data_IF_772468427629
#
_entry.id   IF_772468427629
#
_cell.length_a   1.000
_cell.length_b   1.000
_cell.length_c   1.000
_cell.angle_alpha   90.00
_cell.angle_beta   90.00
_cell.angle_gamma   90.00
#
_symmetry.space_group_name_H-M   'P 1'
#
loop_
_entity.id
_entity.type
_entity.pdbx_description
1 polymer ?
#
# COMPACT_ATOMS: atom_id res chain seq x y z
N UNK A 1 13.23 40.08 47.82
CA UNK A 1 11.88 40.20 48.18
C UNK A 1 11.42 40.51 46.57
N UNK A 2 10.03 40.15 46.47
CA UNK A 2 8.83 39.60 47.04
C UNK A 2 9.03 38.60 45.62
N UNK A 3 8.74 37.19 45.81
CA UNK A 3 7.54 36.55 45.78
C UNK A 3 6.48 36.88 45.09
N UNK A 4 5.72 36.25 43.82
CA UNK A 4 4.31 36.46 43.47
C UNK A 4 3.87 35.25 42.59
N UNK A 5 3.74 34.46 43.76
CA UNK A 5 2.67 33.34 43.72
C UNK A 5 1.57 33.48 42.67
N UNK A 6 1.85 33.11 41.40
CA UNK A 6 0.48 32.82 40.75
C UNK A 6 0.33 31.03 39.75
N UNK A 7 -0.57 30.70 40.63
CA UNK A 7 -0.93 29.95 40.50
C UNK A 7 -1.89 29.69 39.45
N UNK A 8 -1.85 28.72 38.50
CA UNK A 8 -2.80 28.81 37.46
C UNK A 8 -2.81 27.63 37.06
N UNK A 9 -3.96 26.76 37.96
CA UNK A 9 -4.51 25.89 37.74
C UNK A 9 -4.61 25.54 36.36
N UNK A 10 -4.48 25.03 35.47
CA UNK A 10 -4.65 24.68 33.95
C UNK A 10 -5.76 23.46 34.61
N UNK A 11 -6.91 23.53 34.48
CA UNK A 11 -7.53 22.31 34.88
C UNK A 11 -7.61 21.12 33.15
N UNK A 12 -7.49 20.79 32.47
CA UNK A 12 -7.27 20.26 31.20
C UNK A 12 -7.88 18.85 31.36
N UNK A 13 -9.25 18.53 31.40
CA UNK A 13 -10.18 16.96 31.57
C UNK A 13 -10.03 17.49 29.87
N UNK A 14 -9.18 16.56 29.76
CA UNK A 14 -9.52 15.87 28.13
C UNK A 14 -9.99 14.35 28.12
N UNK A 15 -11.19 13.79 28.97
CA UNK A 15 -11.71 12.83 28.96
C UNK A 15 -12.49 12.87 27.33
N UNK A 16 -11.51 12.04 26.21
CA UNK A 16 -11.88 11.98 24.95
C UNK A 16 -11.42 10.59 24.25
N UNK A 17 -11.06 9.75 25.41
CA UNK A 17 -10.87 8.39 24.12
C UNK A 17 -11.91 7.92 23.59
N UNK A 18 -12.24 8.49 22.18
CA UNK A 18 -12.72 8.28 21.41
C UNK A 18 -12.37 6.95 20.36
N UNK A 19 -12.09 5.49 20.69
CA UNK A 19 -11.65 4.52 20.07
C UNK A 19 -12.74 4.34 19.36
N UNK A 20 -12.80 4.70 17.83
CA UNK A 20 -13.64 4.37 16.90
C UNK A 20 -12.64 3.07 16.48
N UNK A 21 -13.22 1.86 17.42
CA UNK A 21 -13.40 0.80 16.81
C UNK A 21 -14.83 0.56 16.39
N UNK A 22 -15.22 1.42 15.14
CA UNK A 22 -16.28 1.16 14.61
C UNK A 22 -16.46 -0.56 13.80
N UNK A 23 -17.29 -0.89 14.29
CA UNK A 23 -17.33 -2.46 13.72
C UNK A 23 -17.35 -2.93 12.55
N UNK A 24 -16.52 -3.83 12.13
CA UNK A 24 -15.65 -4.15 11.16
C UNK A 24 -16.75 -4.51 9.88
N UNK A 25 -16.96 -3.32 9.26
CA UNK A 25 -18.07 -3.09 8.21
C UNK A 25 -17.58 -4.35 7.36
N UNK A 26 -18.30 -5.34 6.81
CA UNK A 26 -18.08 -6.39 6.16
C UNK A 26 -16.91 -5.60 4.92
N UNK A 27 -16.15 -6.07 4.53
CA UNK A 27 -15.40 -5.58 3.28
C UNK A 27 -16.15 -5.60 2.04
N UNK A 28 -16.19 -4.48 1.12
CA UNK A 28 -17.38 -4.59 -0.18
C UNK A 28 -16.18 -4.67 -1.29
N UNK A 29 -15.49 -4.84 -1.43
CA UNK A 29 -14.51 -5.20 -2.01
C UNK A 29 -13.35 -6.50 -1.97
N UNK A 30 -12.42 -6.78 -2.62
CA UNK A 30 -11.41 -7.86 -1.88
C UNK A 30 -10.71 -7.44 -0.37
N UNK A 31 -10.39 -7.49 0.62
CA UNK A 31 -9.83 -7.60 1.42
C UNK A 31 -8.48 -7.26 1.16
N UNK A 32 -7.92 -6.53 0.49
CA UNK A 32 -6.19 -6.20 0.22
C UNK A 32 -5.85 -6.11 1.18
N UNK A 33 -5.95 -5.12 2.41
CA UNK A 33 -5.09 -5.22 3.50
C UNK A 33 -5.08 -6.13 4.48
N UNK A 34 -6.36 -6.83 4.96
CA UNK A 34 -6.41 -8.45 5.62
C UNK A 34 -5.39 -9.03 4.85
N UNK A 35 -5.35 -9.54 3.20
CA UNK A 35 -4.70 -10.40 2.87
C UNK A 35 -2.96 -10.21 2.93
N UNK A 36 -2.63 -8.69 3.21
CA UNK A 36 -1.62 -8.24 3.10
C UNK A 36 -1.09 -8.83 4.58
N UNK A 37 -1.53 -8.43 5.73
CA UNK A 37 -1.28 -8.60 6.84
C UNK A 37 -0.83 -10.04 7.29
N UNK A 38 -1.78 -10.79 6.63
CA UNK A 38 -1.36 -12.52 6.57
C UNK A 38 0.06 -12.37 5.68
N UNK A 39 0.17 -12.20 4.71
CA UNK A 39 1.34 -12.10 4.14
C UNK A 39 2.71 -11.58 4.54
N UNK A 40 2.60 -10.52 5.32
CA UNK A 40 3.38 -9.62 6.49
C UNK A 40 4.28 -10.52 7.22
N UNK A 41 2.64 -11.46 8.38
CA UNK A 41 3.00 -12.42 8.79
C UNK A 41 3.66 -13.48 9.19
N UNK A 42 3.30 -14.20 7.63
CA UNK A 42 4.10 -15.02 7.05
C UNK A 42 5.50 -14.50 6.90
N UNK A 43 6.02 -13.42 6.41
CA UNK A 43 7.04 -13.35 5.86
C UNK A 43 8.11 -12.73 7.05
N UNK A 44 7.53 -12.58 7.98
CA UNK A 44 8.35 -12.29 9.21
C UNK A 44 8.48 -13.48 10.07
N UNK A 45 7.35 -14.24 10.28
CA UNK A 45 7.58 -15.60 10.69
C UNK A 45 8.98 -16.41 9.71
N UNK A 46 8.58 -16.48 8.15
CA UNK A 46 9.92 -17.22 7.65
C UNK A 46 11.18 -16.40 7.82
N UNK A 47 11.06 -15.63 7.85
CA UNK A 47 12.10 -14.41 7.85
C UNK A 47 13.19 -14.54 6.11
N UNK A 48 12.73 -14.33 5.17
CA UNK A 48 13.36 -14.87 4.04
C UNK A 48 14.75 -14.19 3.93
N UNK A 49 15.45 -14.75 3.23
CA UNK A 49 16.69 -13.67 2.23
C UNK A 49 15.86 -13.45 1.45
N UNK A 50 15.84 -12.12 1.47
CA UNK A 50 15.27 -11.28 -0.29
C UNK A 50 16.89 -10.76 -0.89
N UNK A 51 16.27 -10.89 -2.26
CA UNK A 51 17.37 -10.39 -3.33
C UNK A 51 16.76 -8.94 -3.62
N UNK A 52 16.88 -7.87 -3.00
CA UNK A 52 16.28 -6.38 -3.23
C UNK A 52 16.93 -5.65 -4.33
N UNK A 53 16.46 -5.24 -5.19
CA UNK A 53 17.11 -4.55 -6.45
C UNK A 53 16.14 -3.28 -6.07
N UNK A 54 16.67 -1.98 -6.08
CA UNK A 54 16.45 -0.43 -6.20
C UNK A 54 17.08 0.19 -7.38
N UNK A 55 15.95 1.20 -8.20
CA UNK A 55 16.32 1.42 -9.20
C UNK A 55 16.17 2.53 -9.52
N UNK A 56 16.30 3.40 -10.06
CA UNK A 56 16.24 5.01 -10.26
C UNK A 56 16.83 5.66 -10.98
N UNK A 57 15.69 5.72 -12.62
CA UNK A 57 16.37 6.49 -13.85
C UNK A 57 17.28 5.12 -14.45
N UNK A 58 16.80 4.03 -14.28
CA UNK A 58 17.68 2.74 -15.07
C UNK A 58 19.27 2.40 -14.23
N UNK A 59 19.76 3.06 -13.40
CA UNK A 59 20.60 3.19 -12.45
C UNK A 59 20.24 2.15 -11.29
N UNK A 60 20.81 1.01 -10.80
CA UNK A 60 20.25 0.10 -9.86
C UNK A 60 21.46 -0.50 -9.05
N UNK A 61 20.58 -0.40 -7.87
CA UNK A 61 21.72 -1.43 -6.32
C UNK A 61 21.00 -2.47 -6.20
N UNK A 62 21.38 -3.53 -6.01
CA UNK A 62 21.21 -5.26 -5.57
C UNK A 62 22.08 -5.24 -4.50
N UNK A 63 21.39 -6.32 -3.57
CA UNK A 63 21.85 -6.38 -2.28
C UNK A 63 20.95 -7.84 -1.96
N UNK A 64 21.17 -8.41 -0.57
CA UNK A 64 20.57 -9.32 -0.08
C UNK A 64 20.64 -8.89 1.08
N UNK A 65 19.64 -9.78 1.42
CA UNK A 65 18.87 -8.85 3.07
C UNK A 65 17.82 -9.19 3.59
N UNK A 66 17.91 -9.54 4.51
CA UNK A 66 16.59 -10.09 5.03
C UNK A 66 15.63 -8.73 5.98
N UNK A 67 14.40 -8.63 5.90
CA UNK A 67 13.77 -7.50 5.25
C UNK A 67 12.76 -7.27 7.05
N UNK A 68 13.62 -5.95 7.71
CA UNK A 68 13.56 -6.27 9.12
C UNK A 68 11.83 -5.59 9.52
N UNK A 69 11.59 -4.57 8.43
CA UNK A 69 10.49 -4.17 8.62
C UNK A 69 9.44 -4.02 7.50
N UNK A 70 8.64 -5.44 7.44
CA UNK A 70 7.99 -6.16 6.12
C UNK A 70 6.35 -4.96 6.58
N UNK A 71 5.99 -4.48 7.25
CA UNK A 71 4.83 -3.55 7.03
C UNK A 71 5.33 -2.07 6.29
N UNK A 72 6.34 -1.66 6.28
CA UNK A 72 6.87 -0.20 5.82
C UNK A 72 7.26 -1.02 4.53
N UNK A 73 7.98 -1.86 4.42
CA UNK A 73 8.03 -2.89 2.65
C UNK A 73 6.97 -2.72 1.70
N UNK A 74 6.19 -3.43 2.30
CA UNK A 74 4.82 -3.77 1.49
C UNK A 74 3.59 -2.35 1.86
N UNK A 75 4.08 -1.41 2.56
CA UNK A 75 3.30 -0.10 2.72
C UNK A 75 2.43 -0.17 1.27
N UNK A 76 2.93 0.42 0.26
CA UNK A 76 2.37 0.99 -0.58
C UNK A 76 1.20 -0.25 -1.46
N UNK A 77 1.23 -1.61 -0.83
CA UNK A 77 0.27 -2.01 -1.31
C UNK A 77 -0.89 -1.89 -0.47
N UNK A 78 -0.54 -2.03 0.68
CA UNK A 78 -1.65 -1.96 2.11
C UNK A 78 -2.30 -0.33 1.84
N UNK A 79 -1.67 0.79 1.46
CA UNK A 79 -2.26 2.10 1.35
C UNK A 79 -2.95 1.76 0.31
N UNK A 80 -2.98 0.84 -0.73
CA UNK A 80 -3.97 0.93 -2.16
C UNK A 80 -5.25 0.07 -1.75
N UNK A 81 -5.53 -0.26 -0.56
CA UNK A 81 -6.97 -0.91 -0.17
C UNK A 81 -7.80 -0.15 -0.57
N UNK A 82 -9.16 -1.07 -1.13
CA UNK A 82 -10.16 -0.25 -1.83
C UNK A 82 -10.96 0.11 -1.17
N UNK A 83 -11.28 -0.87 -0.01
CA UNK A 83 -12.06 -0.29 1.17
C UNK A 83 -12.33 0.79 2.24
N UNK A 84 -11.12 1.97 1.77
CA UNK A 84 -11.92 2.94 1.97
C UNK A 84 -12.88 3.88 2.00
N UNK A 85 -13.36 4.61 3.48
CA UNK A 85 -14.84 5.13 3.19
C UNK A 85 -15.07 6.03 2.38
N UNK A 86 -14.31 6.75 1.54
CA UNK A 86 -14.61 7.63 0.34
C UNK A 86 -14.66 7.24 -0.94
N UNK A 87 -14.27 5.80 -0.96
CA UNK A 87 -14.36 4.99 -1.98
C UNK A 87 -15.44 3.71 -2.23
N UNK A 88 -16.20 3.71 -1.31
CA UNK A 88 -17.27 2.89 -1.38
C UNK A 88 -18.27 3.23 -1.92
N UNK A 89 -18.15 2.12 -3.23
CA UNK A 89 -19.53 2.00 -4.64
C UNK A 89 -18.83 2.49 -5.46
N UNK A 90 -17.25 2.73 -5.56
CA UNK A 90 -16.81 3.52 -6.59
C UNK A 90 -16.17 2.31 -7.97
N UNK A 91 -16.18 1.39 -7.36
CA UNK A 91 -15.36 0.15 -8.18
C UNK A 91 -16.49 -0.71 -8.60
N UNK A 92 -16.31 -0.91 -9.84
CA UNK A 92 -16.69 -2.08 -10.60
C UNK A 92 -16.30 -2.73 -10.67
N UNK A 93 -16.83 -4.23 -10.53
CA UNK A 93 -16.11 -5.81 -10.21
C UNK A 93 -16.62 -7.01 -11.82
N UNK A 94 -15.34 -7.41 -11.70
CA UNK A 94 -15.88 -8.11 -12.99
C UNK A 94 -14.95 -9.03 -12.81
N UNK A 95 -14.98 -10.40 -13.50
CA UNK A 95 -14.32 -11.74 -13.84
C UNK A 95 -13.58 -12.31 -14.64
N UNK A 96 -12.64 -12.69 -14.95
CA UNK A 96 -12.03 -13.03 -16.36
C UNK A 96 -11.17 -14.27 -15.62
N UNK A 97 -11.82 -15.57 -15.60
CA UNK A 97 -11.22 -16.71 -15.52
C UNK A 97 -11.03 -17.03 -13.99
N UNK A 98 -9.80 -17.12 -13.77
CA UNK A 98 -9.55 -17.15 -12.39
C UNK A 98 -9.05 -15.57 -12.01
N UNK A 99 -9.09 -14.80 -12.40
CA UNK A 99 -8.98 -13.59 -11.96
C UNK A 99 -10.13 -12.12 -11.65
N UNK A 100 -10.49 -12.18 -10.85
CA UNK A 100 -10.71 -10.99 -10.62
C UNK A 100 -10.66 -9.51 -10.39
N UNK A 101 -11.43 -8.73 -10.82
CA UNK A 101 -10.54 -7.26 -11.56
C UNK A 101 -12.04 -5.72 -10.92
N UNK A 102 -11.17 -5.38 -10.13
CA UNK A 102 -11.91 -4.51 -9.40
C UNK A 102 -11.30 -2.65 -10.43
N UNK A 103 -11.95 -1.94 -10.81
CA UNK A 103 -11.83 -1.06 -11.73
C UNK A 103 -12.54 0.15 -11.21
N UNK A 104 -12.08 1.40 -11.02
CA UNK A 104 -12.74 2.83 -10.85
C UNK A 104 -12.12 3.64 -11.79
N UNK A 105 -13.36 4.82 -12.58
CA UNK A 105 -12.94 5.56 -13.10
C UNK A 105 -12.68 7.29 -12.37
N UNK A 106 -13.24 6.72 -11.68
CA UNK A 106 -13.19 8.36 -10.96
C UNK A 106 -12.08 8.75 -10.56
N UNK A 107 -11.57 10.49 -11.15
CA UNK A 107 -10.47 11.42 -11.11
C UNK A 107 -9.96 10.66 -9.49
N UNK A 108 -10.67 11.41 -8.43
CA UNK A 108 -10.77 11.60 -7.35
C UNK A 108 -9.91 10.11 -6.06
N UNK A 109 -10.18 8.77 -7.38
CA UNK A 109 -9.71 7.59 -6.84
C UNK A 109 -8.29 7.10 -7.04
N UNK A 110 -7.54 7.45 -6.42
CA UNK A 110 -5.90 6.89 -6.94
C UNK A 110 -5.74 5.55 -7.83
N UNK A 111 -6.49 4.62 -6.90
CA UNK A 111 -6.31 3.25 -7.22
C UNK A 111 -7.62 3.17 -8.52
N UNK A 112 -7.18 2.83 -9.94
CA UNK A 112 -7.50 2.55 -11.03
C UNK A 112 -7.59 0.88 -11.48
N UNK A 113 -6.99 0.18 -11.15
CA UNK A 113 -6.96 -1.39 -11.21
C UNK A 113 -6.82 -1.73 -10.00
N UNK A 114 -7.45 -3.38 -8.88
CA UNK A 114 -7.08 -4.25 -8.43
C UNK A 114 -6.81 -5.28 -9.20
N UNK A 115 -5.86 -6.05 -9.42
CA UNK A 115 -6.45 -7.54 -10.22
C UNK A 115 -6.14 -8.60 -8.86
N UNK A 116 -6.67 -9.80 -8.81
CA UNK A 116 -6.87 -10.28 -7.48
C UNK A 116 -6.52 -11.74 -8.18
N UNK A 117 -5.86 -12.45 -9.00
CA UNK A 117 -5.50 -13.87 -9.29
C UNK A 117 -5.13 -14.96 -8.00
N UNK A 118 -6.33 -15.97 -8.29
CA UNK A 118 -6.40 -17.07 -7.94
C UNK A 118 -6.00 -18.61 -8.59
N UNK A 119 -5.13 -19.07 -7.92
CA UNK A 119 -4.72 -20.64 -8.29
C UNK A 119 -5.25 -21.98 -7.03
N UNK A 120 -6.04 -22.99 -6.92
CA UNK A 120 -6.38 -23.45 -5.79
C UNK A 120 -7.04 -22.79 -4.79
N UNK A 121 -8.28 -21.73 -5.10
CA UNK A 121 -8.65 -20.89 -4.13
C UNK A 121 -7.63 -20.11 -3.39
N UNK A 122 -6.37 -20.19 -3.41
CA UNK A 122 -5.59 -18.84 -2.48
C UNK A 122 -5.10 -17.97 -3.87
N UNK A 123 -4.62 -17.14 -3.13
CA UNK A 123 -4.14 -15.96 -4.24
C UNK A 123 -2.77 -15.85 -4.39
N UNK A 124 -2.58 -16.12 -5.81
CA UNK A 124 -1.50 -16.36 -6.56
C UNK A 124 -0.50 -15.74 -7.34
N UNK A 125 -1.66 -14.23 -8.00
CA UNK A 125 -0.70 -12.78 -7.94
C UNK A 125 -2.03 -11.65 -7.28
N UNK A 126 -1.10 -10.61 -7.15
CA UNK A 126 -1.58 -9.25 -6.95
C UNK A 126 -1.61 -8.40 -7.92
N UNK A 127 -1.89 -7.50 -9.50
CA UNK A 127 -1.68 -6.47 -9.31
C UNK A 127 -2.66 -5.14 -9.08
N UNK A 128 -1.87 -4.20 -8.53
CA UNK A 128 -2.18 -2.95 -8.22
C UNK A 128 -1.97 -2.03 -9.93
N UNK A 129 -2.82 -1.43 -10.09
CA UNK A 129 -2.90 0.45 -11.17
C UNK A 129 -2.63 1.54 -10.08
N UNK A 130 -2.01 2.15 -10.01
CA UNK A 130 -2.67 3.77 -9.39
C UNK A 130 -1.82 4.73 -10.21
N UNK A 131 -2.89 5.84 -10.73
CA UNK A 131 -2.77 7.11 -10.76
C UNK A 131 -3.46 8.48 -10.29
N UNK A 132 -2.44 9.06 -10.09
CA UNK A 132 -2.97 10.77 -9.40
C UNK A 132 -2.36 11.41 -10.45
N UNK A 133 -3.11 12.73 -10.56
CA UNK A 133 -3.32 13.58 -11.54
C UNK A 133 -3.72 14.91 -10.92
N UNK A 134 -2.34 16.25 -11.03
CA UNK A 134 -2.50 17.35 -10.65
C UNK A 134 -2.12 18.35 -11.22
N UNK A 135 -2.04 19.36 -10.90
CA UNK A 135 -1.40 20.63 -11.79
C UNK A 135 0.34 20.31 -11.32
N UNK A 136 0.47 20.24 -10.34
CA UNK A 136 2.17 20.44 -10.06
C UNK A 136 2.53 18.70 -10.54
N UNK A 137 1.99 17.54 -10.72
CA UNK A 137 2.60 16.54 -11.03
C UNK A 137 1.37 15.41 -11.50
N UNK A 138 2.19 14.19 -12.26
CA UNK A 138 1.19 12.90 -12.65
C UNK A 138 2.39 11.94 -12.23
N UNK A 139 1.77 11.24 -11.72
CA UNK A 139 2.14 9.26 -11.28
C UNK A 139 1.55 8.46 -11.83
N UNK A 140 2.07 7.57 -12.22
CA UNK A 140 1.77 6.23 -12.81
C UNK A 140 2.28 5.23 -11.82
N UNK A 141 1.80 4.37 -10.70
CA UNK A 141 2.27 3.34 -10.16
C UNK A 141 2.37 2.07 -10.47
N UNK A 142 2.88 1.16 -10.93
CA UNK A 142 2.14 -0.32 -11.12
C UNK A 142 3.11 -1.14 -9.53
N UNK A 143 2.63 -1.90 -8.83
CA UNK A 143 2.68 -2.29 -7.70
C UNK A 143 2.13 -4.44 -8.50
N UNK A 144 3.04 -4.80 -8.10
CA UNK A 144 2.94 -6.47 -8.30
C UNK A 144 3.50 -7.25 -7.41
N UNK A 145 2.27 -8.64 -6.84
CA UNK A 145 2.73 -9.27 -5.78
C UNK A 145 2.54 -11.15 -5.75
N UNK A 146 3.63 -11.25 -5.80
CA UNK A 146 3.61 -13.02 -6.04
C UNK A 146 4.03 -13.92 -4.91
N UNK A 147 3.11 -14.08 -4.02
CA UNK A 147 3.58 -15.40 -2.61
C UNK A 147 4.80 -15.78 -2.13
N UNK A 148 4.94 -16.27 -3.27
CA UNK A 148 6.29 -17.39 -3.02
C UNK A 148 7.43 -16.79 -4.60
N UNK A 149 7.39 -15.61 -4.78
CA UNK A 149 8.52 -15.25 -5.78
C UNK A 149 8.60 -13.91 -5.68
N UNK A 150 7.59 -13.00 -5.54
CA UNK A 150 8.43 -11.26 -6.08
C UNK A 150 7.50 -10.32 -5.21
N UNK A 151 8.00 -9.30 -4.74
CA UNK A 151 7.24 -8.08 -4.93
C UNK A 151 7.42 -7.02 -5.52
N UNK A 152 7.18 -6.32 -6.22
CA UNK A 152 7.36 -4.87 -7.22
C UNK A 152 6.73 -3.84 -7.27
N UNK A 153 7.34 -2.89 -6.79
CA UNK A 153 6.69 -1.40 -6.87
C UNK A 153 7.48 -0.72 -8.57
N UNK A 154 6.65 -0.29 -9.15
CA UNK A 154 7.04 0.75 -10.31
C UNK A 154 6.76 1.95 -10.56
N UNK A 155 7.15 3.23 -9.82
CA UNK A 155 6.51 4.36 -10.03
C UNK A 155 7.08 5.22 -11.57
N UNK A 156 6.67 6.19 -12.04
CA UNK A 156 6.53 6.63 -13.23
C UNK A 156 5.90 7.98 -12.68
N UNK A 157 6.92 8.91 -12.71
CA UNK A 157 6.48 10.50 -12.05
C UNK A 157 6.89 11.62 -13.26
N UNK A 158 5.94 12.19 -13.10
CA UNK A 158 6.07 13.74 -14.39
C UNK A 158 5.82 15.06 -13.71
N UNK A 159 6.63 15.49 -13.16
CA UNK A 159 6.21 16.99 -12.24
C UNK A 159 6.55 17.79 -13.35
N UNK A 160 6.17 18.87 -13.57
CA UNK A 160 6.43 20.41 -14.03
C UNK A 160 7.62 21.11 -14.34
N UNK A 161 7.93 21.26 -15.29
CA UNK A 161 9.52 21.70 -15.54
C UNK A 161 10.68 20.73 -15.36
N UNK A 162 10.46 19.26 -14.85
CA UNK A 162 11.25 18.45 -14.50
C UNK A 162 11.10 17.14 -15.49
N UNK A 163 12.56 16.62 -15.55
CA UNK A 163 12.37 14.77 -16.38
C UNK A 163 11.43 14.48 -15.37
N UNK A 164 10.79 13.47 -16.38
CA UNK A 164 10.39 12.96 -15.65
C UNK A 164 11.29 11.46 -14.88
N UNK A 165 10.89 11.24 -13.72
CA UNK A 165 11.85 9.88 -12.62
C UNK A 165 10.78 8.80 -12.73
N UNK A 166 11.81 7.47 -13.03
CA UNK A 166 11.40 6.43 -12.93
C UNK A 166 11.94 5.77 -11.47
N UNK A 167 11.77 4.72 -10.80
CA UNK A 167 11.60 4.07 -9.93
C UNK A 167 11.11 2.24 -10.00
N UNK A 168 11.75 2.00 -9.50
CA UNK A 168 11.60 0.20 -9.42
C UNK A 168 12.31 0.08 -8.11
N UNK A 169 11.50 -0.67 -7.40
CA UNK A 169 11.90 -1.51 -6.03
C UNK A 169 11.27 -2.99 -6.41
N UNK A 170 11.86 -4.09 -6.32
CA UNK A 170 11.89 -5.57 -6.71
C UNK A 170 12.58 -5.97 -5.03
N UNK A 171 11.80 -6.76 -4.87
CA UNK A 171 12.89 -8.04 -3.98
C UNK A 171 12.14 -9.09 -4.05
N UNK A 172 13.16 -10.40 -4.63
CA UNK A 172 12.95 -11.81 -5.02
C UNK A 172 12.72 -12.44 -3.70
N UNK A 173 11.86 -13.32 -3.46
CA UNK A 173 12.09 -14.40 -2.79
C UNK A 173 13.01 -15.16 -3.10
N UNK A 174 13.98 -16.10 -2.17
CA UNK A 174 15.02 -17.07 -2.58
C UNK A 174 14.22 -18.47 -2.13
N UNK A 175 13.76 -19.59 -3.17
CA UNK A 175 14.16 -20.66 -2.71
C UNK A 175 15.48 -21.61 -2.40
#
# INVERSE_FOLDING_TARGET
>A
MKYYLISFVFLLALAGCGNDDAPASKAVYFDLKGYLAGEISRLKSQNPEVEKTVMVNGIAETRKLRISDWNKELSAFSDADLNKAAWKGLFSVSKAGNTEIYQADEEKVPVKELRVTRTDNRVSALRVVLRTHNSLYTSTDTLNYVPDSIYEVRKSQEIRLLKRKNYRITGRFKH
#
